data_IF_049857248728
#
_entry.id   IF_049857248728
#
_cell.length_a   1.000
_cell.length_b   1.000
_cell.length_c   1.000
_cell.angle_alpha   90.00
_cell.angle_beta   90.00
_cell.angle_gamma   90.00
#
_symmetry.space_group_name_H-M   'P 1'
#
loop_
_entity.id
_entity.type
_entity.pdbx_description
1 polymer ?
#
# COMPACT_ATOMS: atom_id res chain seq x y z
N UNK A 1 21.90 -13.91 24.45
CA UNK A 1 20.67 -13.85 23.23
C UNK A 1 21.04 -13.90 22.19
N UNK A 2 20.62 -14.84 21.57
CA UNK A 2 21.32 -14.59 19.81
C UNK A 2 20.52 -13.94 19.23
N UNK A 3 20.92 -12.35 18.32
CA UNK A 3 20.86 -11.87 17.11
C UNK A 3 20.28 -12.77 16.13
N UNK A 4 19.21 -12.92 15.73
CA UNK A 4 18.90 -13.56 14.88
C UNK A 4 18.71 -12.21 13.97
N UNK A 5 19.57 -11.61 13.40
CA UNK A 5 19.42 -11.19 11.95
C UNK A 5 18.35 -11.15 11.15
N UNK A 6 17.06 -10.91 11.16
CA UNK A 6 16.62 -10.68 10.32
C UNK A 6 17.05 -9.69 9.08
N UNK A 7 17.77 -10.34 7.89
CA UNK A 7 18.03 -9.39 6.99
C UNK A 7 16.81 -9.50 5.70
N UNK A 8 16.19 -8.05 6.22
CA UNK A 8 15.35 -7.66 5.17
C UNK A 8 15.85 -7.40 3.46
N UNK A 9 15.90 -7.79 2.70
CA UNK A 9 16.92 -7.04 1.35
C UNK A 9 16.76 -5.77 1.01
N UNK A 10 17.00 -4.80 0.82
CA UNK A 10 16.77 -3.79 0.62
C UNK A 10 16.08 -3.82 -0.83
N UNK A 11 16.28 -4.13 -1.62
CA UNK A 11 14.83 -4.16 -2.93
C UNK A 11 13.99 -4.47 -2.62
N UNK A 12 13.14 -6.14 -1.30
CA UNK A 12 12.35 -5.88 -1.22
C UNK A 12 11.36 -5.12 -0.44
N UNK A 13 12.18 -3.97 0.54
CA UNK A 13 12.13 -2.75 1.21
C UNK A 13 11.51 -1.89 0.58
N UNK A 14 12.15 -1.61 -1.04
CA UNK A 14 11.76 -0.31 -1.84
C UNK A 14 10.65 -0.91 -2.63
N UNK A 15 10.54 -2.07 -2.40
CA UNK A 15 9.32 -2.65 -3.60
C UNK A 15 8.01 -2.58 -2.79
N UNK A 16 8.00 -2.39 -1.45
CA UNK A 16 6.97 -2.61 -0.46
C UNK A 16 6.48 -1.28 -0.36
N UNK A 17 7.55 -0.26 0.27
CA UNK A 17 7.32 1.21 0.37
C UNK A 17 6.75 1.83 -1.02
N UNK A 18 7.12 1.55 -1.83
CA UNK A 18 6.99 2.38 -3.30
C UNK A 18 5.53 1.97 -3.95
N UNK A 19 5.24 0.32 -3.60
CA UNK A 19 3.73 0.13 -3.45
C UNK A 19 2.83 0.46 -2.89
N UNK A 20 2.99 1.20 -1.40
CA UNK A 20 2.38 1.68 -0.64
C UNK A 20 2.37 3.20 -1.07
N UNK A 21 3.19 4.33 -1.36
CA UNK A 21 3.46 4.94 -1.69
C UNK A 21 2.59 5.52 -3.34
N UNK A 22 2.32 4.73 -4.17
CA UNK A 22 2.13 4.96 -5.53
C UNK A 22 0.69 4.47 -5.04
N UNK A 23 -0.16 3.40 -4.32
CA UNK A 23 -1.58 3.40 -4.19
C UNK A 23 -1.98 4.44 -3.44
N UNK A 24 -0.80 5.07 -2.46
CA UNK A 24 -1.56 6.68 -1.38
C UNK A 24 -1.57 7.35 -2.22
N UNK A 25 -0.70 7.54 -3.37
CA UNK A 25 -0.64 9.32 -4.02
C UNK A 25 -1.80 8.82 -5.60
N UNK A 26 -2.21 7.09 -5.84
CA UNK A 26 -3.41 7.10 -6.64
C UNK A 26 -4.48 7.58 -6.26
N UNK A 27 -5.24 7.18 -5.25
CA UNK A 27 -6.28 7.06 -4.26
C UNK A 27 -6.09 8.86 -4.11
N UNK A 28 -5.22 9.67 -3.61
CA UNK A 28 -5.60 10.68 -3.57
C UNK A 28 -5.51 11.32 -4.49
N UNK A 29 -5.16 11.04 -5.53
CA UNK A 29 -5.44 12.07 -7.21
C UNK A 29 -7.02 11.71 -7.55
N UNK A 30 -6.74 10.48 -7.42
CA UNK A 30 -8.56 9.83 -8.07
C UNK A 30 -9.51 10.57 -6.92
N UNK A 31 -9.07 10.81 -5.79
CA UNK A 31 -10.27 11.38 -5.00
C UNK A 31 -10.33 12.54 -5.30
N UNK A 32 -9.30 13.52 -5.38
CA UNK A 32 -8.94 14.99 -5.85
C UNK A 32 -9.67 15.12 -7.13
N UNK A 33 -9.77 14.55 -8.55
CA UNK A 33 -10.55 14.35 -9.66
C UNK A 33 -12.22 14.30 -9.26
N UNK A 34 -12.40 13.26 -8.99
CA UNK A 34 -13.61 12.47 -8.73
C UNK A 34 -14.34 13.84 -7.49
N UNK A 35 -13.99 14.49 -6.83
CA UNK A 35 -14.71 15.48 -6.18
C UNK A 35 -14.80 16.73 -6.36
N UNK A 36 -13.32 17.23 -7.21
CA UNK A 36 -13.39 18.66 -7.40
C UNK A 36 -13.20 18.79 -9.29
N UNK A 37 -13.39 17.98 -9.86
CA UNK A 37 -13.02 18.18 -11.30
C UNK A 37 -14.37 17.31 -12.04
N UNK A 38 -15.07 18.20 -12.93
CA UNK A 38 -15.72 17.90 -13.42
C UNK A 38 -15.75 18.64 -14.92
N UNK A 39 -15.53 17.66 -15.73
CA UNK A 39 -15.43 18.25 -17.35
C UNK A 39 -16.34 17.91 -17.97
N UNK A 40 -16.69 19.19 -18.93
CA UNK A 40 -17.66 19.40 -20.07
C UNK A 40 -17.18 18.06 -20.91
N UNK A 41 -18.47 17.09 -21.49
CA UNK A 41 -18.59 16.22 -22.21
C UNK A 41 -19.43 16.28 -23.03
N UNK A 42 -19.42 15.71 -24.16
CA UNK A 42 -20.49 15.74 -25.52
C UNK A 42 -21.95 15.81 -24.73
N UNK A 43 -22.33 15.06 -24.04
CA UNK A 43 -23.27 14.71 -23.48
C UNK A 43 -24.00 15.19 -22.19
N UNK A 44 -23.08 16.35 -21.61
CA UNK A 44 -22.99 16.84 -20.42
C UNK A 44 -21.93 16.90 -19.35
N UNK A 45 -22.33 17.12 -18.37
CA UNK A 45 -21.05 16.79 -17.43
C UNK A 45 -20.59 15.53 -16.82
N UNK A 46 -19.18 15.68 -16.89
CA UNK A 46 -18.54 13.93 -16.93
C UNK A 46 -17.22 13.91 -16.07
N UNK A 47 -16.93 12.49 -15.93
CA UNK A 47 -15.85 12.43 -14.80
C UNK A 47 -14.45 12.59 -16.17
N UNK A 48 -13.12 13.26 -15.07
CA UNK A 48 -12.03 13.17 -15.33
C UNK A 48 -11.48 11.42 -15.80
N UNK A 49 -11.79 11.60 -17.44
CA UNK A 49 -10.93 10.23 -18.38
C UNK A 49 -9.38 9.72 -17.98
N UNK A 50 -8.88 10.24 -16.55
CA UNK A 50 -7.82 9.86 -15.97
C UNK A 50 -8.42 9.01 -14.50
N UNK A 51 -9.61 9.12 -14.17
CA UNK A 51 -9.94 8.20 -13.21
C UNK A 51 -9.72 6.72 -13.58
N UNK A 52 -10.12 5.97 -14.64
CA UNK A 52 -10.17 4.51 -14.85
C UNK A 52 -8.57 4.51 -14.71
N UNK A 53 -7.74 5.02 -15.04
CA UNK A 53 -6.24 4.71 -15.00
C UNK A 53 -5.87 4.69 -13.73
N UNK A 54 -6.30 5.56 -13.26
CA UNK A 54 -5.88 6.16 -10.94
C UNK A 54 -6.02 4.85 -10.35
N UNK A 55 -7.50 4.22 -10.76
CA UNK A 55 -7.82 3.48 -10.17
C UNK A 55 -7.28 1.65 -10.79
N UNK A 56 -7.13 1.64 -11.88
CA UNK A 56 -6.00 0.76 -12.18
C UNK A 56 -4.82 0.47 -11.68
N UNK A 57 -4.00 1.64 -11.64
CA UNK A 57 -2.69 1.74 -10.64
C UNK A 57 -3.05 1.66 -9.49
N UNK A 58 -3.90 2.32 -8.51
CA UNK A 58 -4.46 2.19 -7.29
C UNK A 58 -4.78 0.72 -7.20
N UNK A 59 -5.14 -0.34 -7.68
CA UNK A 59 -5.72 -1.41 -7.44
C UNK A 59 -4.26 -2.65 -7.77
N UNK A 60 -3.69 -2.31 -9.14
CA UNK A 60 -2.50 -3.22 -8.88
C UNK A 60 -1.37 -3.02 -7.78
N UNK A 61 -1.57 -1.81 -7.31
CA UNK A 61 -0.33 -1.01 -5.91
C UNK A 61 -0.92 -2.50 -4.93
N UNK A 62 -2.13 -2.03 -4.69
CA UNK A 62 -2.75 -2.71 -3.38
C UNK A 62 -2.75 -4.05 -3.21
N UNK A 63 -3.20 -4.88 -4.94
CA UNK A 63 -2.45 -6.23 -4.41
C UNK A 63 -1.28 -6.78 -4.63
N UNK A 64 -0.10 -6.15 -4.82
CA UNK A 64 0.93 -6.29 -4.29
C UNK A 64 1.62 -5.72 -2.44
N UNK A 65 1.11 -5.03 -2.49
CA UNK A 65 0.92 -4.79 -0.88
C UNK A 65 0.27 -5.71 -0.03
N UNK A 66 -0.62 -6.21 -0.77
CA UNK A 66 -1.09 -7.56 -0.10
C UNK A 66 -0.46 -9.06 0.00
N UNK A 67 0.12 -9.19 -0.93
CA UNK A 67 0.74 -10.62 -0.73
C UNK A 67 2.38 -9.75 -0.26
N UNK A 68 2.67 -8.76 -0.11
CA UNK A 68 3.88 -8.17 0.19
C UNK A 68 3.37 -8.22 2.35
N UNK A 69 2.21 -8.31 2.71
CA UNK A 69 1.75 -8.22 4.06
C UNK A 69 1.91 -10.03 4.16
N UNK A 70 1.09 -10.67 3.55
CA UNK A 70 1.13 -12.09 3.61
C UNK A 70 3.04 -12.86 4.13
N UNK A 71 3.66 -12.51 2.99
CA UNK A 71 4.96 -12.31 3.39
C UNK A 71 5.85 -12.29 4.79
N UNK A 72 5.38 -10.52 4.83
CA UNK A 72 6.00 -9.98 6.50
C UNK A 72 5.26 -11.07 7.70
N UNK A 73 3.66 -11.15 7.11
CA UNK A 73 3.04 -11.62 8.36
C UNK A 73 3.31 -13.39 8.60
N UNK A 74 3.92 -14.09 7.80
CA UNK A 74 4.42 -15.60 7.72
C UNK A 74 5.94 -15.33 8.13
N UNK A 75 6.61 -14.48 7.46
CA UNK A 75 8.17 -14.14 7.94
C UNK A 75 8.95 -13.76 8.53
N UNK A 76 8.38 -12.06 9.12
CA UNK A 76 8.82 -11.14 10.09
C UNK A 76 8.19 -10.70 11.12
N UNK A 77 6.89 -11.00 11.19
CA UNK A 77 6.05 -10.47 11.92
C UNK A 77 6.20 -11.57 13.09
N UNK A 78 5.75 -12.52 13.07
CA UNK A 78 5.98 -13.66 14.59
C UNK A 78 7.35 -13.67 15.27
N UNK A 79 8.38 -13.03 14.19
CA UNK A 79 10.14 -13.24 14.92
C UNK A 79 10.15 -12.04 15.62
N UNK A 80 9.95 -11.21 15.25
CA UNK A 80 9.50 -9.40 15.55
C UNK A 80 9.01 -9.77 17.17
N UNK A 81 8.07 -10.15 16.65
CA UNK A 81 6.95 -10.51 18.24
C UNK A 81 7.62 -11.00 19.15
N UNK A 82 8.22 -12.23 18.78
CA UNK A 82 9.01 -12.82 19.95
C UNK A 82 10.51 -12.05 20.71
N UNK A 83 11.03 -11.22 19.32
CA UNK A 83 11.99 -10.75 20.05
C UNK A 83 12.00 -9.48 20.68
N UNK A 84 10.49 -9.36 20.52
CA UNK A 84 10.07 -8.04 21.64
C UNK A 84 10.73 -6.56 20.52
N UNK A 85 10.68 -6.58 19.20
CA UNK A 85 11.32 -5.18 18.25
C UNK A 85 10.09 -5.03 17.60
N UNK A 86 9.78 -4.04 16.73
CA UNK A 86 9.07 -3.74 16.12
C UNK A 86 7.41 -3.48 16.26
N UNK A 87 6.82 -3.76 17.73
CA UNK A 87 5.66 -3.92 17.86
C UNK A 87 4.59 -3.19 17.72
N UNK A 88 4.96 -2.15 17.81
CA UNK A 88 4.03 -1.05 17.18
C UNK A 88 4.15 -0.97 15.70
N UNK A 89 4.91 -1.47 14.87
CA UNK A 89 4.54 -1.22 13.71
C UNK A 89 4.00 -2.83 13.11
N UNK A 90 3.80 -3.46 14.11
CA UNK A 90 2.88 -5.06 13.24
C UNK A 90 1.47 -4.89 14.47
N UNK A 91 1.64 -4.17 15.50
CA UNK A 91 0.24 -4.02 16.22
C UNK A 91 -0.25 -3.09 15.26
N UNK A 92 0.12 -2.10 14.34
CA UNK A 92 -0.67 -1.03 13.02
C UNK A 92 -1.10 -2.35 11.60
N UNK A 93 -0.14 -3.03 11.28
CA UNK A 93 -0.69 -3.77 10.86
C UNK A 93 -1.34 -5.25 10.95
N UNK A 94 -1.44 -5.39 12.69
CA UNK A 94 -2.38 -6.69 12.47
C UNK A 94 -3.55 -6.37 13.65
N UNK A 95 -3.33 -5.63 14.20
CA UNK A 95 -4.27 -4.75 15.07
C UNK A 95 -5.88 -4.13 14.86
N UNK A 96 -6.04 -3.99 13.74
CA UNK A 96 -7.31 -3.57 13.48
C UNK A 96 -7.88 -4.55 12.67
N UNK A 97 -8.04 -5.99 12.73
CA UNK A 97 -8.97 -7.42 12.67
C UNK A 97 -9.67 -7.58 13.73
#
# INVERSE_FOLDING_TARGET
MSRVALHFPGWAKAVLYSNVLMSLATGSAWFALHRWVEIEGEFGPEKSPLEPWLMRVHGASAFLILIGFGYLLASHIHVGWRAKRNRFSGLGLVGNV
#
